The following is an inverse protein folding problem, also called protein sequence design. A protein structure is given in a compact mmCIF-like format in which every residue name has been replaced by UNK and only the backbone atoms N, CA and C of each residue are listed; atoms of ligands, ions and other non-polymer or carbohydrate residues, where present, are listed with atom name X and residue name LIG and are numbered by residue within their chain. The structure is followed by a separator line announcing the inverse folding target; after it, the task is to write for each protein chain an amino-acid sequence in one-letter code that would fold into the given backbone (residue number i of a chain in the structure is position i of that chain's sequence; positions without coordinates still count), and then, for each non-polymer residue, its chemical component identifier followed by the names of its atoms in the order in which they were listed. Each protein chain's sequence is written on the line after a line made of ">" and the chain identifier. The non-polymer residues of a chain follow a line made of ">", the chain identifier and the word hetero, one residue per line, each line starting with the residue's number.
data_IF_628932376829
#
_entry.id   IF_628932376829
#
_cell.length_a   1.000
_cell.length_b   1.000
_cell.length_c   1.000
_cell.angle_alpha   90.00
_cell.angle_beta   90.00
_cell.angle_gamma   90.00
#
_symmetry.space_group_name_H-M   'P 1'
#
loop_
_entity.id
_entity.type
_entity.pdbx_description
1 polymer ?
#
# COMPACT_ATOMS: atom_id res chain seq x y z
N UNK A 1 -29.40 11.67 14.61
CA UNK A 1 -27.87 10.85 14.49
C UNK A 1 -26.93 12.13 13.77
N UNK A 2 -26.13 12.98 14.27
CA UNK A 2 -25.28 13.98 13.58
C UNK A 2 -25.14 13.20 12.76
N UNK A 3 -24.77 12.60 11.54
CA UNK A 3 -23.23 12.86 10.53
C UNK A 3 -22.00 12.98 11.37
N UNK A 4 -21.43 12.32 11.58
CA UNK A 4 -19.76 13.03 12.68
C UNK A 4 -19.23 13.74 11.27
N UNK A 5 -19.06 15.49 11.46
CA UNK A 5 -18.54 15.97 10.69
C UNK A 5 -17.52 15.62 9.77
N UNK A 6 -16.65 14.95 9.78
CA UNK A 6 -15.54 14.27 8.91
C UNK A 6 -15.97 13.24 8.13
N UNK A 7 -17.34 12.70 8.38
CA UNK A 7 -17.99 11.88 6.92
C UNK A 7 -18.20 12.79 5.94
N UNK A 8 -18.96 13.88 6.32
CA UNK A 8 -19.23 14.87 5.60
C UNK A 8 -18.53 15.55 4.34
N UNK A 9 -17.23 15.89 5.17
CA UNK A 9 -15.96 16.30 4.25
C UNK A 9 -15.00 15.53 3.64
N UNK A 10 -15.33 14.21 4.24
CA UNK A 10 -14.48 12.81 3.81
C UNK A 10 -15.48 13.04 2.31
N UNK A 11 -17.01 13.14 2.43
CA UNK A 11 -17.97 12.87 0.57
C UNK A 11 -17.67 14.12 -0.11
N UNK A 12 -17.11 15.63 0.35
CA UNK A 12 -17.18 16.20 -0.01
C UNK A 12 -15.76 16.29 -0.74
N UNK A 13 -14.92 15.61 -0.13
CA UNK A 13 -13.30 15.62 -0.84
C UNK A 13 -13.21 14.68 -1.93
N UNK A 14 -13.88 13.44 -1.78
CA UNK A 14 -13.88 12.78 -3.09
C UNK A 14 -15.15 13.04 -3.83
N UNK A 15 -15.81 14.32 -3.87
CA UNK A 15 -16.56 15.08 -5.14
C UNK A 15 -15.44 15.67 -5.47
N UNK A 16 -14.45 16.75 -4.95
CA UNK A 16 -13.60 17.50 -5.45
C UNK A 16 -12.96 16.55 -6.40
N UNK A 17 -12.42 15.14 -5.44
CA UNK A 17 -11.33 14.21 -6.56
C UNK A 17 -12.07 13.89 -7.86
N UNK A 18 -13.03 13.57 -8.19
CA UNK A 18 -13.71 13.38 -9.25
C UNK A 18 -13.71 14.69 -10.26
N UNK A 19 -13.79 15.74 -9.92
CA UNK A 19 -13.95 17.26 -10.50
C UNK A 19 -12.26 17.43 -10.94
N UNK A 20 -11.01 16.35 -10.19
CA UNK A 20 -9.99 16.83 -10.50
C UNK A 20 -9.27 17.62 -9.64
N UNK A 21 -9.97 18.27 -8.41
CA UNK A 21 -9.62 19.50 -8.05
C UNK A 21 -8.94 19.00 -6.80
N UNK A 22 -7.63 18.64 -6.96
CA UNK A 22 -6.90 18.09 -5.74
C UNK A 22 -6.63 18.72 -4.60
N UNK A 23 -6.15 20.25 -4.68
CA UNK A 23 -5.79 21.34 -3.45
C UNK A 23 -7.24 20.64 -2.88
N UNK A 24 -8.13 21.61 -3.17
CA UNK A 24 -9.26 21.75 -2.03
C UNK A 24 -9.54 20.57 -1.54
N UNK A 25 -9.61 18.89 -2.56
CA UNK A 25 -9.47 17.72 -1.33
C UNK A 25 -8.59 17.57 -0.60
N UNK A 26 -7.53 17.97 -0.67
CA UNK A 26 -6.59 17.85 0.63
C UNK A 26 -6.62 18.65 1.67
N UNK A 27 -6.82 19.97 1.13
CA UNK A 27 -7.46 20.82 2.26
C UNK A 27 -8.98 20.12 3.71
N UNK A 28 -9.93 19.78 2.55
CA UNK A 28 -10.95 19.32 2.94
C UNK A 28 -11.00 17.93 3.59
N UNK A 29 -10.00 16.59 3.32
CA UNK A 29 -9.59 15.74 4.02
C UNK A 29 -8.93 15.92 5.69
N UNK A 30 -7.78 16.96 5.40
CA UNK A 30 -7.26 17.46 6.20
C UNK A 30 -8.07 18.31 7.36
N UNK A 31 -9.33 18.85 7.28
CA UNK A 31 -10.16 19.69 8.18
C UNK A 31 -11.35 17.89 8.44
N UNK A 32 -11.39 17.03 7.78
CA UNK A 32 -11.76 15.85 7.79
C UNK A 32 -10.86 14.67 9.01
N UNK A 33 -10.08 14.73 9.26
CA UNK A 33 -9.06 13.96 9.67
C UNK A 33 -9.03 14.99 11.50
N UNK A 34 -8.28 15.99 11.26
CA UNK A 34 -9.02 16.95 12.49
C UNK A 34 -10.18 16.66 13.40
N UNK A 35 -11.01 16.03 12.59
CA UNK A 35 -12.49 15.92 13.27
C UNK A 35 -12.56 14.43 13.89
N UNK A 36 -11.68 13.90 13.75
CA UNK A 36 -11.87 12.17 13.75
C UNK A 36 -11.38 11.95 15.30
N UNK A 37 -12.17 11.65 15.84
CA UNK A 37 -12.11 11.21 17.07
C UNK A 37 -10.97 10.45 17.92
N UNK A 38 -10.23 10.01 18.63
CA UNK A 38 -9.43 8.64 19.03
C UNK A 38 -10.07 7.52 18.99
N UNK A 39 -11.50 7.68 19.47
CA UNK A 39 -12.42 6.24 19.48
C UNK A 39 -12.29 5.50 17.71
N UNK A 40 -12.18 6.60 16.94
CA UNK A 40 -12.74 6.44 15.13
C UNK A 40 -11.20 5.94 14.73
N UNK A 41 -10.40 6.27 15.13
CA UNK A 41 -8.97 5.62 15.02
C UNK A 41 -8.48 4.71 15.00
N UNK A 42 -9.52 3.56 14.55
CA UNK A 42 -9.60 2.15 14.41
C UNK A 42 -9.73 1.58 13.40
N UNK A 43 -9.28 0.14 13.21
CA UNK A 43 -8.71 -0.78 12.13
C UNK A 43 -10.15 -0.56 10.98
N UNK A 44 -11.02 -0.82 12.12
CA UNK A 44 -12.99 -1.19 11.31
C UNK A 44 -13.57 -0.12 10.70
N UNK A 45 -12.66 1.27 10.98
CA UNK A 45 -12.65 2.45 10.33
C UNK A 45 -12.70 3.08 9.10
N UNK A 46 -13.53 2.18 7.95
CA UNK A 46 -12.68 2.73 6.53
C UNK A 46 -12.92 4.37 6.16
N UNK A 47 -13.97 5.21 6.95
CA UNK A 47 -13.70 6.33 6.47
C UNK A 47 -12.33 6.65 6.94
N UNK A 48 -12.30 6.96 8.02
CA UNK A 48 -10.80 7.01 8.79
C UNK A 48 -9.75 6.77 8.22
N UNK A 49 -9.58 5.27 7.60
CA UNK A 49 -8.59 5.12 6.41
C UNK A 49 -8.65 5.45 5.25
N UNK A 50 -9.65 5.64 4.63
CA UNK A 50 -10.04 6.39 3.59
C UNK A 50 -9.50 7.44 3.71
N UNK A 51 -9.59 8.55 4.34
CA UNK A 51 -9.01 9.75 4.74
C UNK A 51 -7.61 9.53 4.74
N UNK A 52 -6.76 8.84 5.50
CA UNK A 52 -5.77 8.87 6.04
C UNK A 52 -5.08 8.01 4.32
N UNK A 53 -5.44 7.10 3.78
CA UNK A 53 -4.60 6.64 2.37
C UNK A 53 -5.13 7.49 1.29
N UNK A 54 -6.05 8.28 1.63
CA UNK A 54 -5.93 9.57 0.30
C UNK A 54 -5.30 11.15 0.48
N UNK A 55 -4.87 10.61 1.68
CA UNK A 55 -3.62 11.86 2.33
C UNK A 55 -2.44 11.50 1.72
N UNK A 56 -2.28 10.70 1.99
CA UNK A 56 -0.88 9.82 1.78
C UNK A 56 -0.12 9.48 0.45
N UNK A 57 -1.87 9.51 -0.74
CA UNK A 57 -1.65 9.45 -2.28
C UNK A 57 -1.48 11.29 -2.75
N UNK A 58 -2.17 11.54 -1.78
CA UNK A 58 -1.98 13.39 -2.48
C UNK A 58 -1.12 13.80 -2.28
N UNK A 59 -0.28 13.55 -0.77
CA UNK A 59 1.30 14.41 -0.41
C UNK A 59 2.14 13.59 -1.28
N UNK A 60 2.05 12.08 -2.19
CA UNK A 60 3.17 11.53 -2.94
C UNK A 60 3.00 12.42 -4.15
N UNK A 61 1.90 12.61 -4.43
CA UNK A 61 1.67 13.07 -5.83
C UNK A 61 1.96 14.45 -5.96
N UNK A 62 1.92 15.22 -4.88
CA UNK A 62 2.62 16.69 -4.44
C UNK A 62 4.38 16.52 -4.39
N UNK A 63 4.91 16.16 -4.18
CA UNK A 63 6.28 15.59 -3.47
C UNK A 63 6.63 15.85 -2.05
N UNK A 64 5.20 15.61 -1.47
CA UNK A 64 5.53 15.52 -0.17
C UNK A 64 5.69 14.31 0.82
N UNK A 65 6.78 13.59 0.58
CA UNK A 65 7.48 12.63 0.75
C UNK A 65 7.25 12.47 2.21
N UNK A 66 7.40 13.45 3.43
CA UNK A 66 7.56 13.30 4.48
C UNK A 66 6.15 13.50 5.12
N UNK A 67 4.87 14.31 4.54
CA UNK A 67 3.25 14.61 4.65
C UNK A 67 3.07 12.25 4.80
N UNK A 68 3.61 12.15 3.04
CA UNK A 68 3.40 10.66 2.38
C UNK A 68 4.05 9.47 3.66
N UNK A 69 4.69 9.61 3.98
CA UNK A 69 4.86 8.72 4.67
C UNK A 69 4.72 9.15 6.53
N UNK A 70 4.25 10.04 6.88
CA UNK A 70 3.59 9.95 7.97
C UNK A 70 2.15 9.88 8.02
N UNK A 71 1.59 9.61 7.24
CA UNK A 71 0.06 9.28 6.81
C UNK A 71 0.18 7.71 7.03
N UNK A 72 1.21 7.18 6.17
CA UNK A 72 1.35 6.17 5.76
C UNK A 72 1.69 5.21 7.07
N UNK A 73 2.36 5.76 7.66
CA UNK A 73 2.73 5.01 9.39
C UNK A 73 1.76 5.28 10.31
N UNK A 74 1.09 6.22 10.04
CA UNK A 74 -0.31 6.23 10.89
C UNK A 74 -1.46 5.42 10.20
N UNK A 75 -1.62 5.08 9.41
CA UNK A 75 -2.49 4.23 8.90
C UNK A 75 -2.00 2.42 8.96
N UNK A 76 -1.24 2.35 8.67
CA UNK A 76 -0.44 1.09 9.29
C UNK A 76 -0.36 0.83 10.71
N UNK A 77 0.30 1.99 11.29
CA UNK A 77 -0.30 1.51 12.72
C UNK A 77 -1.22 0.60 13.18
N UNK A 78 -2.81 1.17 12.94
CA UNK A 78 -3.86 1.33 12.74
C UNK A 78 -4.40 -0.78 12.32
N UNK A 79 -4.40 -0.08 10.58
CA UNK A 79 -4.82 -1.54 9.79
C UNK A 79 -3.19 -2.07 9.33
N UNK A 80 -2.21 -2.80 9.12
CA UNK A 80 -1.20 -3.29 9.43
C UNK A 80 -1.59 -3.90 7.77
N UNK A 81 -2.59 -4.12 7.38
CA UNK A 81 -2.75 -5.17 6.40
C UNK A 81 -3.69 -3.97 5.37
N UNK A 82 -3.40 -2.73 5.44
CA UNK A 82 -4.69 -1.97 4.72
C UNK A 82 -3.39 -1.77 3.31
N UNK A 83 -4.06 -2.47 2.57
CA UNK A 83 -3.82 -2.69 0.88
C UNK A 83 -3.04 -1.16 0.34
N UNK A 84 -4.04 -0.40 0.01
CA UNK A 84 -3.61 1.34 -0.67
C UNK A 84 -1.95 1.66 0.40
N UNK A 85 -2.09 1.74 1.79
CA UNK A 85 -0.58 1.95 2.45
C UNK A 85 0.14 1.74 2.31
N UNK A 86 0.18 0.01 1.84
CA UNK A 86 1.29 -1.04 1.89
C UNK A 86 1.98 -0.37 0.79
N UNK A 87 1.09 -0.30 -0.50
CA UNK A 87 1.34 0.05 -2.07
C UNK A 87 1.90 1.21 -1.90
N UNK A 88 1.84 2.24 -1.48
CA UNK A 88 2.38 3.49 -0.67
C UNK A 88 4.05 3.69 -0.69
N UNK A 89 3.81 2.75 0.47
CA UNK A 89 4.92 2.54 1.44
C UNK A 89 5.89 1.84 0.50
N UNK A 90 5.58 0.89 -0.68
CA UNK A 90 6.61 0.31 -1.37
C UNK A 90 6.97 1.36 -2.44
N UNK A 91 6.40 2.23 -3.12
CA UNK A 91 6.92 3.46 -3.62
C UNK A 91 7.76 4.55 -3.23
N UNK A 92 7.39 4.18 -1.29
CA UNK A 92 8.23 5.55 -0.88
C UNK A 92 9.78 4.46 -0.71
N UNK A 93 9.60 3.72 -0.19
CA UNK A 93 10.51 2.93 0.17
C UNK A 93 11.69 2.19 -1.43
N UNK A 94 11.13 2.74 -2.39
CA UNK A 94 11.45 2.67 -3.77
C UNK A 94 12.63 4.13 -3.48
N UNK A 95 12.31 4.75 -3.50
CA UNK A 95 12.77 6.37 -3.07
C UNK A 95 14.08 6.31 -2.79
N UNK A 96 13.21 6.29 -1.21
CA UNK A 96 14.44 5.92 -0.47
C UNK A 96 15.73 4.76 -0.49
N UNK A 97 15.11 3.88 -1.93
CA UNK A 97 16.35 3.10 -2.40
C UNK A 97 16.65 1.85 -0.54
N UNK A 98 15.56 1.57 0.51
CA UNK A 98 15.31 0.97 1.27
C UNK A 98 15.12 -0.47 0.71
N UNK A 99 15.29 -1.10 0.10
CA UNK A 99 15.09 -2.23 -1.01
C UNK A 99 14.49 -3.39 -0.22
N UNK A 100 15.29 -4.06 1.00
CA UNK A 100 15.11 -4.74 2.07
C UNK A 100 13.50 -5.02 2.35
N UNK A 101 13.15 -3.75 3.46
CA UNK A 101 11.81 -3.13 3.82
C UNK A 101 10.75 -3.12 2.66
N UNK A 102 11.38 -2.60 1.10
CA UNK A 102 10.05 -2.40 0.18
C UNK A 102 9.93 -4.09 -0.30
N UNK A 103 11.01 -4.98 -0.29
CA UNK A 103 10.35 -6.23 -0.46
C UNK A 103 9.58 -6.72 0.48
N UNK A 104 9.90 -6.79 1.76
CA UNK A 104 8.82 -7.25 2.44
C UNK A 104 7.66 -6.37 2.73
N UNK A 105 7.47 -5.27 2.40
CA UNK A 105 6.19 -4.33 2.21
C UNK A 105 5.71 -5.05 1.43
N UNK A 106 5.93 -5.44 0.02
CA UNK A 106 5.28 -6.19 -1.52
C UNK A 106 4.58 -7.32 -0.82
N UNK A 107 5.22 -8.10 -0.42
CA UNK A 107 5.04 -9.33 0.42
C UNK A 107 3.71 -9.23 1.39
N UNK A 108 3.55 -8.34 2.00
CA UNK A 108 2.45 -7.74 3.19
C UNK A 108 1.28 -7.35 2.32
N UNK A 109 1.76 -6.69 1.33
CA UNK A 109 0.87 -6.09 0.19
C UNK A 109 0.45 -7.16 -0.57
N UNK A 110 0.51 -8.38 -1.03
CA UNK A 110 0.22 -9.66 -1.61
C UNK A 110 -0.46 -10.25 -0.73
N UNK A 111 -0.05 -10.39 0.82
CA UNK A 111 -0.67 -11.56 1.65
C UNK A 111 -2.38 -10.58 1.96
N UNK A 112 -1.77 -8.76 2.22
CA UNK A 112 -3.67 -8.42 2.18
C UNK A 112 -4.54 -8.27 1.01
N UNK A 113 -3.85 -8.35 -0.08
CA UNK A 113 -4.62 -8.85 -1.35
C UNK A 113 -5.83 -10.22 -1.25
N UNK A 114 -4.76 -11.45 -0.67
CA UNK A 114 -6.03 -12.30 -0.26
C UNK A 114 -6.87 -11.94 0.62
N UNK A 115 -6.36 -11.21 1.70
CA UNK A 115 -7.63 -10.89 2.79
C UNK A 115 -9.15 -11.50 2.64
N UNK A 116 -9.72 -10.74 0.88
CA UNK A 116 -10.97 -10.30 0.49
C UNK A 116 -11.86 -9.32 1.50
N UNK A 117 -11.40 -7.97 1.97
CA UNK A 117 -11.57 -7.03 2.62
C UNK A 117 -12.16 -5.76 1.93
N UNK A 118 -11.69 -5.78 0.49
CA UNK A 118 -12.32 -5.40 -0.96
C UNK A 118 -13.82 -4.69 -0.69
N UNK A 119 -14.38 -5.41 -0.03
CA UNK A 119 -16.02 -5.43 0.34
C UNK A 119 -16.11 -4.21 1.04
N UNK A 120 -15.55 -3.18 2.18
CA UNK A 120 -15.29 -2.63 3.10
C UNK A 120 -14.36 -1.69 2.62
N UNK A 121 -13.50 -1.69 1.85
CA UNK A 121 -12.22 -0.40 1.72
C UNK A 121 -12.18 -0.30 -0.29
N UNK A 122 -12.66 0.72 -0.63
CA UNK A 122 -12.62 1.04 -2.09
C UNK A 122 -10.97 1.35 -2.30
N UNK A 123 -10.45 0.36 -2.48
CA UNK A 123 -8.99 0.66 -2.12
C UNK A 123 -8.52 0.70 -4.17
N UNK A 124 -7.78 1.90 -3.66
CA UNK A 124 -7.35 2.45 -5.33
C UNK A 124 -6.10 1.47 -5.86
N UNK A 125 -5.91 0.42 -4.73
CA UNK A 125 -4.55 -0.05 -5.64
C UNK A 125 -4.75 -1.65 -5.99
N UNK A 126 -6.05 -2.31 -5.86
CA UNK A 126 -6.99 -3.22 -5.53
C UNK A 126 -6.89 -3.73 -7.21
N UNK A 127 -6.49 -3.15 -8.07
CA UNK A 127 -6.66 -3.35 -9.65
C UNK A 127 -5.75 -4.29 -10.37
N UNK A 128 -5.95 -4.45 -11.22
CA UNK A 128 -4.90 -5.07 -12.02
C UNK A 128 -3.59 -4.45 -13.07
N UNK A 129 -3.80 -3.27 -12.92
CA UNK A 129 -2.55 -2.56 -13.30
C UNK A 129 -1.81 -1.96 -11.97
N UNK A 130 -1.75 -2.11 -10.49
CA UNK A 130 -1.32 -2.32 -9.69
C UNK A 130 -0.63 -3.22 -9.35
N UNK A 131 -1.42 -4.35 -9.73
CA UNK A 131 -0.86 -5.63 -9.63
C UNK A 131 0.35 -6.22 -10.78
N UNK A 132 0.19 -5.35 -11.56
CA UNK A 132 1.62 -5.60 -12.89
C UNK A 132 2.52 -4.69 -12.29
N UNK A 133 2.33 -3.47 -11.77
CA UNK A 133 3.56 -2.58 -11.32
C UNK A 133 4.08 -2.94 -10.42
N UNK A 134 3.38 -4.18 -9.47
CA UNK A 134 4.16 -4.96 -7.97
C UNK A 134 5.16 -6.10 -9.42
N UNK A 135 4.57 -6.68 -9.73
CA UNK A 135 5.01 -8.21 -10.43
C UNK A 135 6.37 -7.69 -11.97
N UNK A 136 5.84 -6.51 -12.47
CA UNK A 136 7.10 -5.99 -13.23
C UNK A 136 7.56 -5.43 -13.11
N UNK A 137 7.45 -4.55 -12.18
CA UNK A 137 8.54 -3.12 -11.38
C UNK A 137 9.04 -3.60 -10.39
N UNK A 138 8.34 -3.60 -9.39
CA UNK A 138 8.52 -3.16 -7.87
C UNK A 138 9.11 -4.44 -7.46
N UNK A 139 8.53 -5.46 -7.42
CA UNK A 139 8.95 -6.86 -7.06
C UNK A 139 10.59 -7.22 -7.42
N UNK A 140 10.74 -7.32 -9.38
CA UNK A 140 12.05 -7.55 -9.42
C UNK A 140 12.46 -6.74 -9.17
N UNK A 141 12.59 -5.31 -9.08
CA UNK A 141 13.72 -4.19 -8.80
C UNK A 141 13.85 -4.51 -7.11
N UNK A 142 12.93 -4.80 -6.47
CA UNK A 142 13.38 -5.02 -5.00
C UNK A 142 14.05 -6.45 -4.49
N UNK A 143 13.97 -7.08 -5.32
CA UNK A 143 14.11 -8.74 -4.76
C UNK A 143 15.85 -8.41 -5.74
N UNK A 144 16.10 -8.13 -6.84
CA UNK A 144 17.30 -7.81 -7.29
C UNK A 144 18.42 -7.00 -6.30
N UNK A 145 17.66 -5.68 -5.42
CA UNK A 145 18.80 -4.90 -4.76
C UNK A 145 18.68 -5.44 -3.41
N UNK A 146 18.03 -6.35 -2.95
CA UNK A 146 17.83 -6.50 -1.78
C UNK A 146 18.88 -7.44 -1.32
N UNK A 147 19.03 -7.02 -0.03
CA UNK A 147 20.38 -8.12 0.98
C UNK A 147 19.88 -9.57 1.10
N UNK A 148 18.69 -9.37 1.73
CA UNK A 148 17.90 -10.59 2.48
C UNK A 148 17.08 -11.22 1.31
N UNK A 149 17.44 -11.52 -0.10
CA UNK A 149 16.55 -11.77 -0.94
C UNK A 149 16.26 -13.32 -1.04
N UNK A 150 17.42 -13.70 -0.18
CA UNK A 150 17.17 -15.51 0.06
C UNK A 150 16.45 -15.89 1.01
N UNK A 151 16.38 -15.09 1.98
CA UNK A 151 16.06 -15.23 3.25
C UNK A 151 14.02 -15.13 2.85
N UNK A 152 13.87 -13.91 2.37
CA UNK A 152 12.75 -13.64 1.96
C UNK A 152 11.78 -14.34 1.27
N UNK A 153 12.76 -14.84 0.17
CA UNK A 153 12.13 -15.95 -1.24
C UNK A 153 11.74 -17.17 -0.16
N UNK A 154 12.77 -17.62 0.86
CA UNK A 154 11.79 -18.85 1.72
C UNK A 154 11.27 -19.01 2.34
N UNK A 155 10.89 -17.54 2.91
CA UNK A 155 9.54 -17.07 3.92
C UNK A 155 8.50 -17.21 2.80
N UNK A 156 8.44 -16.57 1.33
CA UNK A 156 7.30 -16.82 0.66
C UNK A 156 6.87 -17.85 0.03
N UNK A 157 8.07 -18.53 0.05
CA UNK A 157 8.03 -20.11 -0.50
C UNK A 157 7.01 -20.86 0.43
N UNK A 158 7.45 -20.63 1.74
CA UNK A 158 6.57 -21.49 3.15
C UNK A 158 4.90 -20.64 3.14
N UNK A 159 4.72 -19.02 3.08
CA UNK A 159 3.93 -18.80 3.21
C UNK A 159 2.78 -18.82 1.89
N UNK A 160 3.16 -18.72 0.70
CA UNK A 160 2.53 -19.25 -0.83
C UNK A 160 1.78 -20.74 -0.51
N UNK A 161 2.35 -21.72 0.02
CA UNK A 161 1.83 -23.05 0.38
C UNK A 161 0.76 -22.86 1.58
N UNK A 162 1.05 -22.31 2.77
CA UNK A 162 0.27 -22.51 3.62
C UNK A 162 -1.02 -21.46 3.62
N UNK A 163 -0.73 -20.32 3.01
CA UNK A 163 -2.09 -19.26 2.81
C UNK A 163 -3.05 -19.73 1.56
N UNK A 164 -2.49 -20.62 0.64
CA UNK A 164 -2.78 -20.99 -0.44
C UNK A 164 -2.96 -19.84 -1.38
N UNK A 165 -1.90 -18.79 -1.19
CA UNK A 165 -2.38 -17.00 -1.70
C UNK A 165 -1.55 -17.58 -3.05
N UNK A 166 -2.53 -17.54 -4.34
CA UNK A 166 -2.50 -17.28 -5.73
C UNK A 166 -1.25 -16.21 -5.80
N UNK A 167 -1.39 -14.65 -5.39
CA UNK A 167 -0.84 -13.61 -5.30
C UNK A 167 0.69 -14.37 -4.90
N UNK A 168 1.07 -14.86 -3.85
CA UNK A 168 2.00 -15.16 -3.38
C UNK A 168 2.66 -16.41 -4.48
N UNK A 169 2.07 -17.41 -4.85
CA UNK A 169 2.39 -17.99 -5.84
C UNK A 169 2.92 -17.43 -7.31
N UNK A 170 2.65 -16.08 -7.63
CA UNK A 170 2.74 -15.50 -8.57
C UNK A 170 4.14 -14.76 -8.13
N UNK A 171 3.99 -14.14 -7.50
CA UNK A 171 5.78 -13.82 -6.57
C UNK A 171 6.96 -14.68 -6.51
N UNK A 172 6.44 -15.86 -6.18
CA UNK A 172 7.46 -17.09 -6.00
C UNK A 172 8.06 -17.27 -7.49
N UNK A 173 7.36 -17.01 -8.42
CA UNK A 173 7.53 -17.74 -9.59
C UNK A 173 8.34 -16.72 -10.48
N UNK A 174 8.09 -15.52 -10.21
CA UNK A 174 8.82 -14.15 -10.49
C UNK A 174 10.38 -13.85 -9.83
N UNK A 175 10.65 -14.86 -8.52
CA UNK A 175 11.65 -14.79 -8.07
C UNK A 175 12.16 -15.73 -8.81
N UNK A 176 12.10 -16.62 -8.91
CA UNK A 176 12.50 -18.08 -9.08
C UNK A 176 13.27 -17.65 -10.54
N UNK A 177 12.71 -17.10 -11.54
CA UNK A 177 12.81 -16.27 -12.72
C UNK A 177 14.30 -16.01 -12.99
N UNK A 178 13.69 -15.18 -11.82
CA UNK A 178 15.42 -13.83 -11.91
C UNK A 178 16.42 -14.75 -11.26
N UNK A 179 16.68 -15.74 -10.59
CA UNK A 179 17.54 -15.99 -10.00
C UNK A 179 18.16 -17.63 -11.29
N UNK A 180 17.14 -17.87 -12.22
CA UNK A 180 17.62 -18.55 -13.17
C UNK A 180 18.61 -17.30 -14.28
N UNK A 181 17.90 -16.36 -14.39
CA UNK A 181 18.68 -15.16 -15.39
C UNK A 181 19.72 -14.99 -14.62
N UNK A 182 20.09 -14.96 -13.24
CA UNK A 182 21.39 -14.30 -12.51
C UNK A 182 22.67 -15.52 -12.67
N UNK A 183 22.34 -16.66 -12.68
CA UNK A 183 22.76 -18.11 -12.33
C UNK A 183 23.45 -17.89 -14.20
N UNK A 184 23.09 -17.41 -15.44
CA UNK A 184 23.11 -17.74 -16.55
C UNK A 184 23.89 -16.31 -17.13
N UNK A 185 23.91 -15.97 -16.38
CA UNK A 185 25.08 -14.40 -16.61
C UNK A 185 26.73 -14.49 -15.92
N UNK A 186 26.55 -15.35 -14.89
CA UNK A 186 27.92 -15.23 -14.48
C UNK A 186 28.25 -17.03 -14.65
N UNK A 187 28.12 -17.35 -15.83
CA UNK A 187 28.57 -18.48 -16.69
C UNK A 187 29.15 -18.15 -18.33
#
# INVERSE_FOLDING_TARGET
>A
MTTESYTANYQSALSYLKLNLKDPAKETLKRALAQVSQDDMREDNPIYLGIISTLAFLSLEQADFQGACRYVDQGLSVKKSHLDLLFLKALLLMDQKRYDEMLETIIHYLLAKGNGDEAVYEYRYAHEGALREIYENLLPTSYRLAFQQVEIKDLVRKLSEAARSEWLKKALEVMVKMDGQRNQQEH
#
